data_IF_463942600038
#
_entry.id   IF_463942600038
#
_cell.length_a   1.000
_cell.length_b   1.000
_cell.length_c   1.000
_cell.angle_alpha   90.00
_cell.angle_beta   90.00
_cell.angle_gamma   90.00
#
_symmetry.space_group_name_H-M   'P 1'
#
loop_
_entity.id
_entity.type
_entity.pdbx_description
1 polymer ?
#
# COMPACT_ATOMS: atom_id res chain seq x y z
N UNK A 1 19.53 -14.60 -39.34
CA UNK A 1 19.05 -14.08 -39.63
C UNK A 1 17.66 -14.46 -38.72
N UNK A 2 17.41 -14.57 -37.34
CA UNK A 2 16.02 -15.23 -36.49
C UNK A 2 15.61 -14.08 -35.98
N UNK A 3 14.15 -13.34 -36.20
CA UNK A 3 13.61 -12.64 -36.10
C UNK A 3 12.86 -13.15 -34.86
N UNK A 4 13.15 -12.99 -33.17
CA UNK A 4 12.49 -13.30 -32.31
C UNK A 4 12.07 -12.19 -31.88
N UNK A 5 10.68 -11.62 -32.80
CA UNK A 5 9.12 -10.79 -32.34
C UNK A 5 8.91 -11.90 -31.27
N UNK A 6 9.29 -11.32 -30.21
CA UNK A 6 8.93 -11.25 -29.03
C UNK A 6 7.15 -10.62 -29.13
N UNK A 7 6.03 -11.56 -28.95
CA UNK A 7 5.21 -11.17 -28.72
C UNK A 7 4.74 -10.67 -27.50
N UNK A 8 4.22 -9.75 -27.30
CA UNK A 8 3.88 -8.51 -26.08
C UNK A 8 2.42 -9.23 -25.79
N UNK A 9 2.17 -10.34 -25.37
CA UNK A 9 0.47 -10.16 -25.11
C UNK A 9 -0.29 -8.84 -23.98
N UNK A 10 -0.96 -8.29 -24.87
CA UNK A 10 -1.27 -6.76 -24.17
C UNK A 10 -2.30 -6.86 -22.75
N UNK A 11 -2.21 -7.73 -22.04
CA UNK A 11 -3.08 -9.02 -20.73
C UNK A 11 -2.24 -9.14 -19.36
N UNK A 12 -1.12 -9.66 -20.13
CA UNK A 12 -0.41 -10.54 -18.87
C UNK A 12 0.00 -9.55 -17.95
N UNK A 13 -0.70 -9.53 -16.48
CA UNK A 13 -0.07 -9.35 -15.20
C UNK A 13 1.59 -9.42 -15.24
N UNK A 14 2.35 -8.80 -15.07
CA UNK A 14 3.96 -9.54 -15.00
C UNK A 14 4.17 -10.23 -13.69
N UNK A 15 4.66 -11.19 -14.11
CA UNK A 15 4.99 -12.44 -12.72
C UNK A 15 5.48 -11.74 -12.12
N UNK A 16 5.00 -12.77 -10.66
CA UNK A 16 5.44 -12.17 -9.43
C UNK A 16 6.88 -11.41 -9.44
N UNK A 17 6.95 -10.68 -8.24
CA UNK A 17 8.12 -10.09 -8.38
C UNK A 17 9.43 -11.41 -7.75
N UNK A 18 10.13 -11.71 -8.45
CA UNK A 18 11.03 -12.26 -7.46
C UNK A 18 11.84 -11.44 -6.71
N UNK A 19 13.08 -12.20 -6.23
CA UNK A 19 14.09 -11.35 -5.49
C UNK A 19 14.10 -9.76 -5.64
N UNK A 20 13.82 -9.40 -7.48
CA UNK A 20 14.51 -8.00 -7.45
C UNK A 20 13.09 -6.82 -7.73
N UNK A 21 11.87 -7.17 -7.17
CA UNK A 21 10.49 -6.78 -7.11
C UNK A 21 10.54 -6.42 -8.90
N UNK A 22 8.88 -5.41 -8.13
CA UNK A 22 8.16 -4.64 -9.94
C UNK A 22 9.33 -3.64 -10.19
N UNK A 23 9.63 -3.34 -11.41
CA UNK A 23 10.32 -2.11 -11.98
C UNK A 23 9.35 -1.23 -11.75
N UNK A 24 8.83 0.70 -11.83
CA UNK A 24 8.34 1.26 -11.74
C UNK A 24 8.06 1.56 -12.98
N UNK A 25 8.96 1.55 -13.84
CA UNK A 25 8.29 1.59 -15.26
C UNK A 25 7.05 0.95 -16.05
N UNK A 26 6.94 -0.60 -15.16
CA UNK A 26 5.43 -1.69 -15.46
C UNK A 26 4.38 -0.85 -14.67
N UNK A 27 4.82 0.30 -13.41
CA UNK A 27 3.48 0.85 -13.23
C UNK A 27 3.05 1.80 -14.28
N UNK A 28 3.79 2.71 -14.78
CA UNK A 28 3.89 3.81 -15.23
C UNK A 28 3.43 2.91 -16.58
N UNK A 29 3.54 2.45 -17.21
CA UNK A 29 2.53 1.67 -18.37
C UNK A 29 1.43 1.11 -18.42
N UNK A 30 1.50 0.40 -17.07
CA UNK A 30 -0.05 0.10 -16.63
C UNK A 30 -1.46 0.94 -16.33
N UNK A 31 -0.65 2.04 -15.61
CA UNK A 31 -1.86 3.26 -15.28
C UNK A 31 -1.79 4.09 -16.94
N UNK A 32 -0.78 4.15 -17.36
CA UNK A 32 -1.03 4.92 -18.83
C UNK A 32 -1.69 4.35 -19.65
N UNK A 33 -1.93 2.78 -19.41
CA UNK A 33 -3.20 2.18 -21.10
C UNK A 33 -4.19 1.52 -20.19
N UNK A 34 -4.52 2.35 -18.83
CA UNK A 34 -5.33 1.70 -18.61
C UNK A 34 -5.87 0.38 -17.93
N UNK A 35 -4.88 -0.21 -17.62
CA UNK A 35 -5.01 -1.83 -17.03
C UNK A 35 -4.46 -2.55 -15.83
N UNK A 36 -4.51 -0.76 -14.98
CA UNK A 36 -3.74 -1.08 -13.81
C UNK A 36 -5.19 -2.06 -13.11
N UNK A 37 -5.13 -3.41 -12.89
CA UNK A 37 -5.93 -5.07 -12.54
C UNK A 37 -6.37 -4.66 -10.89
N UNK A 38 -5.74 -3.28 -10.47
CA UNK A 38 -5.55 -2.89 -8.32
C UNK A 38 -6.82 -2.27 -8.63
N UNK A 39 -6.83 -1.34 -9.46
CA UNK A 39 -7.33 0.50 -9.67
C UNK A 39 -9.28 -0.39 -9.84
N UNK A 40 -10.12 -0.94 -9.15
CA UNK A 40 -11.51 -1.54 -9.12
C UNK A 40 -12.28 -0.32 -8.81
N UNK A 41 -11.72 1.02 -9.13
CA UNK A 41 -12.93 2.06 -8.34
C UNK A 41 -13.56 2.26 -7.44
N UNK A 42 -13.46 1.47 -6.29
CA UNK A 42 -13.63 1.28 -4.92
C UNK A 42 -12.75 1.24 -4.04
N UNK A 43 -12.77 1.47 -2.68
CA UNK A 43 -12.21 1.14 -1.39
C UNK A 43 -11.68 -0.70 -1.64
N UNK A 44 -10.46 -0.68 -1.35
CA UNK A 44 -10.47 -2.14 -0.85
C UNK A 44 -11.12 -2.91 0.57
N UNK A 45 -11.80 -3.80 0.69
CA UNK A 45 -12.80 -4.47 1.77
C UNK A 45 -11.99 -4.27 2.71
N UNK A 46 -10.92 -5.00 3.64
CA UNK A 46 -9.62 -4.47 4.65
C UNK A 46 -9.72 -3.01 4.72
N UNK A 47 -9.78 -2.25 4.22
CA UNK A 47 -9.64 -0.69 4.06
C UNK A 47 -10.93 -0.21 4.85
N UNK A 48 -11.96 -0.63 4.33
CA UNK A 48 -13.35 -0.51 5.12
C UNK A 48 -13.73 -1.08 6.25
N UNK A 49 -12.88 -2.21 6.76
CA UNK A 49 -13.22 -2.92 8.03
C UNK A 49 -12.23 -2.71 8.91
N UNK A 50 -11.13 -1.66 8.61
CA UNK A 50 -10.23 -1.19 9.48
C UNK A 50 -10.87 0.55 9.25
N UNK A 51 -11.46 0.87 8.94
CA UNK A 51 -12.49 1.77 8.95
C UNK A 51 -13.86 2.11 10.69
N UNK A 52 -14.11 0.97 9.96
CA UNK A 52 -15.46 0.23 11.32
C UNK A 52 -14.87 -0.02 12.62
N UNK A 53 -13.67 -0.49 12.50
CA UNK A 53 -12.99 -0.64 13.55
C UNK A 53 -11.84 0.18 14.32
N UNK A 54 -12.06 1.29 13.71
CA UNK A 54 -11.33 2.94 14.37
C UNK A 54 -10.33 2.64 14.53
N UNK A 55 -9.64 2.22 13.24
CA UNK A 55 -7.64 1.94 12.93
C UNK A 55 -7.22 3.22 12.83
N UNK A 56 -8.21 4.14 12.17
CA UNK A 56 -7.76 5.45 11.37
C UNK A 56 -7.94 6.43 12.73
N UNK A 57 -8.49 6.80 13.48
CA UNK A 57 -8.44 7.33 14.81
C UNK A 57 -7.68 8.38 15.35
N UNK A 58 -6.39 7.95 14.84
CA UNK A 58 -4.99 8.48 15.05
C UNK A 58 -4.50 9.14 13.92
N UNK A 59 -4.99 10.32 13.71
CA UNK A 59 -4.23 11.56 12.70
C UNK A 59 -3.04 12.01 13.10
N UNK A 60 -2.37 12.40 12.04
CA UNK A 60 -2.59 12.39 10.45
C UNK A 60 -2.22 11.01 9.58
N UNK A 61 -2.84 11.08 8.73
CA UNK A 61 -2.86 9.58 7.86
C UNK A 61 -1.95 9.90 6.78
N UNK A 62 -0.67 8.39 6.39
CA UNK A 62 0.40 8.67 5.20
C UNK A 62 -0.18 7.25 5.16
N UNK A 63 -1.22 7.26 3.33
CA UNK A 63 -1.46 6.90 2.46
C UNK A 63 -0.03 6.21 1.85
N UNK A 64 0.64 5.44 1.86
CA UNK A 64 1.74 4.84 1.21
C UNK A 64 1.80 3.85 -0.26
N UNK A 65 1.48 4.72 -1.42
CA UNK A 65 1.45 4.16 -2.68
C UNK A 65 -0.97 4.44 -3.12
N UNK A 66 -0.77 5.24 -2.60
CA UNK A 66 -2.23 5.41 -2.77
C UNK A 66 -3.17 4.71 -4.25
N UNK A 67 -2.76 4.39 -5.54
CA UNK A 67 -3.06 4.42 -6.65
C UNK A 67 -3.74 5.74 -7.07
N UNK A 68 -4.79 5.54 -7.13
CA UNK A 68 -6.11 6.45 -7.79
C UNK A 68 -7.22 7.43 -6.41
N UNK A 69 -6.15 6.27 -5.28
CA UNK A 69 -7.08 7.49 -4.18
C UNK A 69 -8.23 6.71 -3.45
N UNK A 70 -8.94 5.76 -3.88
CA UNK A 70 -10.52 5.53 -3.27
C UNK A 70 -10.63 5.15 -2.17
N UNK A 71 -9.14 4.40 -1.17
CA UNK A 71 -9.07 4.48 0.15
C UNK A 71 -8.35 5.65 1.01
N UNK A 72 -8.05 6.27 0.16
CA UNK A 72 -7.66 7.65 1.29
C UNK A 72 -9.04 8.52 1.02
N UNK A 73 -9.64 8.68 0.48
CA UNK A 73 -11.13 9.27 -0.19
C UNK A 73 -11.83 8.68 0.74
N UNK A 74 -12.47 7.13 0.77
CA UNK A 74 -13.17 6.49 1.61
C UNK A 74 -12.94 6.95 3.15
N UNK A 75 -11.76 6.66 3.74
CA UNK A 75 -11.03 7.19 5.03
C UNK A 75 -11.13 8.54 5.52
N UNK A 76 -11.76 9.33 4.48
CA UNK A 76 -11.65 11.13 4.85
C UNK A 76 -13.18 11.07 4.48
N UNK A 77 -14.21 10.50 3.95
CA UNK A 77 -15.34 10.51 4.16
C UNK A 77 -15.53 9.69 5.20
N UNK A 78 -15.24 9.07 6.02
CA UNK A 78 -15.60 8.21 7.45
C UNK A 78 -15.15 9.31 8.54
N UNK A 79 -14.19 10.17 8.07
CA UNK A 79 -13.32 10.54 8.98
C UNK A 79 -13.11 12.31 9.01
N UNK A 80 -14.21 12.90 8.78
CA UNK A 80 -14.13 14.18 8.51
C UNK A 80 -13.28 15.48 8.84
N UNK A 81 -12.59 15.12 9.85
CA UNK A 81 -11.98 16.04 10.76
C UNK A 81 -10.02 15.19 10.56
N UNK A 82 -9.79 13.84 9.79
CA UNK A 82 -8.23 13.22 9.50
C UNK A 82 -7.84 14.29 8.04
N UNK A 83 -6.55 14.41 8.25
CA UNK A 83 -5.63 15.17 7.52
C UNK A 83 -5.08 14.05 6.59
N UNK A 84 -5.00 13.86 5.89
CA UNK A 84 -4.21 12.64 4.96
C UNK A 84 -3.22 12.86 3.81
N UNK A 85 -1.81 12.63 3.90
CA UNK A 85 -1.00 12.66 2.73
C UNK A 85 -1.31 11.49 2.22
N UNK A 86 -1.14 11.32 0.98
CA UNK A 86 -1.53 10.01 0.19
C UNK A 86 -0.48 10.41 -0.95
N UNK A 87 0.52 9.42 -1.18
CA UNK A 87 1.26 8.92 -2.26
C UNK A 87 1.54 7.97 -2.98
N UNK A 88 1.68 8.53 -4.46
CA UNK A 88 2.20 7.14 -5.93
C UNK A 88 3.06 7.59 -6.26
N UNK A 89 4.09 6.70 -6.52
CA UNK A 89 5.41 7.00 -7.14
C UNK A 89 5.05 7.40 -9.03
N UNK A 90 4.02 6.81 -9.42
CA UNK A 90 3.42 7.28 -11.11
C UNK A 90 2.29 8.63 -10.86
N UNK A 91 2.30 9.50 -11.41
CA UNK A 91 2.44 10.64 -11.89
C UNK A 91 0.50 10.78 -12.11
N UNK A 92 0.78 10.06 -13.20
CA UNK A 92 -1.24 10.15 -13.45
C UNK A 92 -1.97 9.12 -12.95
N UNK A 93 -1.79 8.03 -11.68
CA UNK A 93 -2.31 7.42 -11.00
C UNK A 93 -2.55 9.24 -9.63
N UNK A 94 -1.64 9.72 -9.49
CA UNK A 94 -1.77 10.59 -8.75
C UNK A 94 -2.90 11.37 -9.06
N UNK A 95 -2.48 12.33 -10.34
CA UNK A 95 -3.63 13.36 -11.14
C UNK A 95 -4.58 12.54 -10.67
N UNK A 96 -5.27 11.30 -11.10
CA UNK A 96 -7.09 10.62 -11.00
C UNK A 96 -7.04 10.84 -9.77
N UNK A 97 -6.19 10.65 -8.73
CA UNK A 97 -6.32 10.54 -7.32
C UNK A 97 -6.93 12.04 -6.99
N UNK A 98 -6.17 13.27 -7.50
CA UNK A 98 -6.41 14.44 -6.81
C UNK A 98 -8.35 15.23 -7.85
N UNK A 99 -8.00 14.43 -8.85
CA UNK A 99 -9.67 14.68 -9.61
C UNK A 99 -10.44 13.79 -9.12
N UNK A 100 -10.29 13.12 -8.12
CA UNK A 100 -11.49 12.00 -7.90
C UNK A 100 -11.68 12.52 -6.46
N UNK A 101 -10.42 12.95 -5.45
CA UNK A 101 -10.58 13.82 -4.34
C UNK A 101 -10.90 15.30 -4.31
N UNK A 102 -11.46 15.76 -5.62
CA UNK A 102 -12.29 17.28 -5.67
C UNK A 102 -13.51 16.81 -5.79
N UNK A 103 -13.71 15.51 -6.57
CA UNK A 103 -15.34 15.16 -6.91
C UNK A 103 -16.25 14.84 -5.40
N UNK A 104 -15.29 13.98 -4.74
CA UNK A 104 -16.09 13.84 -3.25
C UNK A 104 -16.09 14.74 -2.28
N UNK A 105 -15.14 15.84 -2.71
CA UNK A 105 -15.35 17.19 -1.89
C UNK A 105 -14.15 16.86 -0.17
N UNK A 106 -13.16 16.24 -0.38
CA UNK A 106 -12.15 15.67 0.35
C UNK A 106 -10.88 16.61 0.18
N UNK A 107 -10.79 17.33 -0.98
CA UNK A 107 -9.30 18.19 -1.29
C UNK A 107 -8.94 19.34 -0.23
N UNK A 108 -9.89 19.54 0.75
CA UNK A 108 -9.35 20.22 1.62
C UNK A 108 -9.14 19.59 2.40
N UNK A 109 -8.70 18.69 2.86
CA UNK A 109 -7.71 17.54 3.98
C UNK A 109 -7.03 16.09 2.94
N UNK A 110 -7.39 16.07 2.12
CA UNK A 110 -6.37 15.49 1.30
C UNK A 110 -5.45 15.65 0.34
N UNK A 111 -4.11 15.20 0.77
CA UNK A 111 -3.14 16.22 -0.09
C UNK A 111 -2.56 14.80 -1.23
N UNK A 112 -2.91 14.47 -2.22
CA UNK A 112 -1.97 13.95 -3.60
C UNK A 112 -0.79 14.46 -3.74
N UNK A 113 0.32 13.86 -3.43
CA UNK A 113 1.90 13.65 -3.49
C UNK A 113 2.16 12.70 -4.76
N UNK A 114 3.11 13.18 -5.57
CA UNK A 114 3.93 12.22 -6.36
C UNK A 114 5.07 11.99 -5.64
N UNK A 115 5.82 10.49 -4.89
CA UNK A 115 7.00 10.37 -4.07
C UNK A 115 7.56 8.93 -4.52
N UNK A 116 8.47 8.55 -4.65
CA UNK A 116 9.13 7.54 -4.64
C UNK A 116 9.55 6.64 -3.60
N UNK A 117 8.69 6.35 -2.69
CA UNK A 117 9.12 5.57 -1.76
C UNK A 117 10.35 4.55 -1.40
N UNK A 118 10.99 4.12 -2.29
CA UNK A 118 12.14 3.61 -1.95
C UNK A 118 13.33 5.27 -1.17
N UNK A 119 12.90 6.07 -1.93
CA UNK A 119 14.01 7.27 -1.29
C UNK A 119 13.22 8.01 -0.55
N UNK A 120 11.73 8.44 -0.78
CA UNK A 120 11.11 9.72 -0.07
C UNK A 120 10.31 8.99 1.08
N UNK A 121 10.30 9.61 2.40
CA UNK A 121 9.47 9.36 3.13
C UNK A 121 8.93 10.53 3.60
N UNK A 122 7.86 10.39 4.44
CA UNK A 122 7.45 11.69 4.68
C UNK A 122 7.91 12.18 6.36
N UNK A 123 7.42 13.10 6.95
CA UNK A 123 8.10 13.60 8.36
C UNK A 123 7.48 12.55 9.55
N UNK A 124 8.19 12.27 10.06
CA UNK A 124 7.67 11.22 11.42
C UNK A 124 7.01 11.93 12.32
N UNK A 125 5.23 12.54 11.73
CA UNK A 125 4.01 13.23 12.43
C UNK A 125 2.97 12.03 12.61
N UNK A 126 2.75 10.98 11.70
CA UNK A 126 1.73 10.57 11.08
C UNK A 126 1.77 9.35 12.52
N UNK A 127 0.45 9.59 12.71
CA UNK A 127 -0.21 8.70 14.04
C UNK A 127 -1.38 7.29 13.14
N UNK A 128 -1.47 7.42 11.62
CA UNK A 128 -1.42 6.13 11.22
C UNK A 128 -0.60 6.26 9.62
N UNK A 129 -0.15 5.20 9.54
CA UNK A 129 -0.31 4.67 7.90
C UNK A 129 -0.66 3.44 7.64
N UNK A 130 -1.06 3.73 5.95
CA UNK A 130 -1.97 2.49 5.30
C UNK A 130 -0.77 2.30 4.44
N UNK A 131 -1.08 0.76 4.29
CA UNK A 131 0.17 -0.37 2.62
C UNK A 131 -0.87 -0.59 2.25
N UNK A 132 -1.63 -0.52 1.34
CA UNK A 132 -2.56 -1.28 0.81
C UNK A 132 -1.85 -1.77 -0.53
N UNK A 133 -1.53 -2.77 -0.66
CA UNK A 133 -0.85 -3.34 -1.69
C UNK A 133 0.70 -2.92 -1.97
N UNK A 134 1.18 -1.89 -1.34
CA UNK A 134 2.41 -1.75 -1.55
C UNK A 134 4.09 -2.05 -1.08
N UNK A 135 3.97 -3.12 -0.51
CA UNK A 135 5.19 -3.93 0.29
C UNK A 135 5.63 -4.87 -0.20
N UNK A 136 4.24 -5.73 -1.06
CA UNK A 136 4.68 -7.04 -1.78
C UNK A 136 5.42 -6.54 -2.90
N UNK A 137 5.50 -5.25 -3.45
CA UNK A 137 5.63 -4.96 -4.83
C UNK A 137 7.63 -4.91 -4.89
N UNK A 138 8.10 -4.26 -3.23
CA UNK A 138 8.93 -4.23 -3.27
C UNK A 138 10.46 -5.41 -3.46
N UNK A 139 11.22 -5.62 -3.94
CA UNK A 139 12.67 -6.53 -3.79
C UNK A 139 12.80 -6.62 -2.44
N UNK A 140 13.32 -8.11 -2.54
CA UNK A 140 13.66 -8.43 -0.72
C UNK A 140 15.02 -7.79 -0.25
N UNK A 141 15.65 -7.03 -1.25
CA UNK A 141 16.86 -5.76 -1.36
C UNK A 141 15.80 -4.64 -0.52
N UNK A 142 15.03 -3.95 -1.06
CA UNK A 142 14.46 -2.61 -0.83
C UNK A 142 13.62 -2.64 0.06
N UNK A 143 12.65 -3.75 0.51
CA UNK A 143 11.63 -3.74 1.43
C UNK A 143 12.54 -3.62 2.81
N UNK A 144 12.79 -3.90 3.43
CA UNK A 144 13.47 -3.40 4.50
C UNK A 144 13.45 -1.65 4.53
N UNK A 145 14.15 -1.44 3.44
CA UNK A 145 14.35 0.20 3.02
C UNK A 145 13.03 1.13 2.99
N UNK A 146 11.94 0.60 2.78
CA UNK A 146 10.43 0.65 2.45
C UNK A 146 9.90 0.57 3.60
N UNK A 147 9.88 -0.66 4.64
CA UNK A 147 9.68 -0.57 6.03
C UNK A 147 10.33 0.32 6.92
N UNK A 148 11.25 0.68 6.66
CA UNK A 148 12.19 1.66 7.70
C UNK A 148 11.48 3.10 7.74
N UNK A 149 11.18 3.69 6.14
CA UNK A 149 10.50 4.68 6.05
C UNK A 149 8.78 4.81 6.41
N UNK A 150 8.05 3.68 6.15
CA UNK A 150 6.60 3.36 7.39
C UNK A 150 6.91 3.53 8.54
N UNK A 151 8.11 2.74 9.14
CA UNK A 151 8.48 3.19 10.41
C UNK A 151 8.73 4.26 10.91
N UNK A 152 9.14 4.98 10.42
CA UNK A 152 9.97 6.77 10.72
C UNK A 152 8.21 7.73 10.57
N UNK A 153 7.69 6.96 9.56
CA UNK A 153 6.44 7.99 9.07
C UNK A 153 5.85 8.41 10.50
N UNK A 154 6.04 7.22 11.20
CA UNK A 154 5.11 7.26 12.45
C UNK A 154 5.41 8.34 13.39
N UNK A 155 4.80 8.72 14.22
CA UNK A 155 4.96 8.87 15.31
C UNK A 155 4.95 7.48 16.35
N UNK A 156 6.09 7.77 17.70
CA UNK A 156 5.80 6.50 18.80
C UNK A 156 3.83 6.46 19.11
N UNK A 157 4.00 5.07 19.30
CA UNK A 157 3.00 4.96 19.64
C UNK A 157 1.62 5.26 18.36
N UNK A 158 2.33 5.28 16.85
CA UNK A 158 1.35 5.18 16.03
C UNK A 158 1.12 4.21 15.32
N UNK A 159 0.23 3.63 14.40
CA UNK A 159 -0.53 2.35 14.20
C UNK A 159 0.06 2.22 12.53
N UNK A 160 1.15 1.34 12.00
CA UNK A 160 0.78 0.75 10.51
C UNK A 160 -0.10 -0.08 10.36
N UNK A 161 -0.88 -0.34 9.40
CA UNK A 161 -1.98 -1.28 8.54
C UNK A 161 -1.47 -1.37 7.25
N UNK A 162 -1.37 -3.15 6.88
CA UNK A 162 -0.87 -3.65 5.70
C UNK A 162 -1.95 -4.53 5.22
N UNK A 163 -1.91 -4.45 3.84
CA UNK A 163 -3.05 -5.48 3.20
C UNK A 163 -1.95 -6.31 2.35
N UNK A 164 -1.81 -7.08 1.91
CA UNK A 164 -0.54 -7.94 0.96
C UNK A 164 -0.66 -8.99 1.37
N UNK A 165 -0.77 -9.34 -0.01
CA UNK A 165 -0.78 -10.92 -0.46
C UNK A 165 -0.47 -12.09 0.27
N UNK A 166 -1.17 -13.38 0.23
CA UNK A 166 -0.56 -14.36 1.21
C UNK A 166 -0.17 -15.42 -0.21
N UNK A 167 0.68 -16.49 0.68
CA UNK A 167 1.02 -17.17 -0.08
C UNK A 167 0.21 -18.19 -0.20
N UNK A 168 -1.57 -18.41 0.44
CA UNK A 168 -2.57 -19.09 0.37
C UNK A 168 -3.31 -18.41 -0.71
N UNK A 169 -2.88 -17.64 -1.39
CA UNK A 169 -3.21 -17.47 -2.69
C UNK A 169 -2.84 -18.25 -3.78
N UNK A 170 -3.03 -19.27 -4.42
CA UNK A 170 -2.46 -20.25 -5.63
C UNK A 170 -2.69 -19.82 -6.50
N UNK A 171 -3.83 -18.97 -6.97
CA UNK A 171 -4.12 -19.10 -8.25
C UNK A 171 -3.00 -17.93 -9.03
N UNK A 172 -2.87 -17.97 -10.62
CA UNK A 172 -1.47 -17.90 -11.24
C UNK A 172 -1.65 -15.93 -11.06
N UNK A 173 -0.63 -15.25 -11.33
CA UNK A 173 -0.82 -13.73 -11.66
C UNK A 173 -1.08 -13.25 -10.10
N UNK A 174 -0.31 -11.60 -9.99
CA UNK A 174 -0.66 -10.66 -9.44
C UNK A 174 0.88 -10.41 -8.85
N UNK A 175 1.13 -9.75 -7.57
CA UNK A 175 2.75 -9.44 -7.05
C UNK A 175 3.15 -10.57 -6.15
N UNK A 176 4.41 -10.32 -5.65
CA UNK A 176 5.00 -10.83 -4.69
C UNK A 176 4.20 -11.35 -3.12
N UNK A 177 3.84 -12.60 -3.03
CA UNK A 177 3.03 -13.52 -2.05
C UNK A 177 3.77 -13.81 -0.49
N UNK A 178 3.50 -13.05 0.14
CA UNK A 178 4.61 -13.30 1.42
C UNK A 178 3.77 -14.46 2.24
N UNK A 179 4.51 -15.22 2.92
CA UNK A 179 4.12 -16.68 4.28
C UNK A 179 3.91 -15.78 5.15
N UNK A 180 3.18 -16.03 6.06
CA UNK A 180 2.93 -15.42 7.49
C UNK A 180 3.92 -15.21 8.24
N UNK A 181 4.79 -15.99 8.20
CA UNK A 181 6.19 -15.75 8.85
C UNK A 181 7.39 -14.60 8.45
N UNK A 182 7.19 -14.76 7.45
CA UNK A 182 8.02 -13.91 6.53
C UNK A 182 7.35 -12.84 6.28
N UNK A 183 6.29 -12.22 6.56
CA UNK A 183 6.04 -11.00 6.64
C UNK A 183 6.01 -10.59 8.78
N UNK A 184 5.61 -11.26 8.76
CA UNK A 184 6.01 -11.32 10.60
C UNK A 184 7.55 -10.45 10.69
N UNK A 185 8.51 -11.85 10.36
CA UNK A 185 9.75 -11.03 10.28
C UNK A 185 9.98 -10.03 9.85
N UNK A 186 9.71 -9.68 9.00
CA UNK A 186 10.01 -8.17 8.01
C UNK A 186 9.31 -6.96 9.13
N UNK A 187 8.45 -7.19 9.40
CA UNK A 187 7.52 -5.77 10.10
C UNK A 187 7.99 -5.50 11.38
N UNK A 188 8.80 -6.96 11.98
CA UNK A 188 9.50 -6.72 13.24
C UNK A 188 10.63 -6.10 13.04
N UNK A 189 11.26 -6.94 12.21
CA UNK A 189 12.91 -6.38 12.11
C UNK A 189 12.63 -4.87 11.73
N UNK A 190 11.49 -4.15 11.46
CA UNK A 190 11.37 -2.66 10.94
C UNK A 190 11.27 -1.94 12.24
N UNK A 191 11.48 -2.47 13.22
CA UNK A 191 10.54 -2.03 14.38
C UNK A 191 9.24 -1.28 14.90
N UNK A 192 8.38 -2.47 14.23
CA UNK A 192 6.95 -2.13 14.59
C UNK A 192 6.88 -3.45 15.06
N UNK A 193 5.57 -3.36 16.01
CA UNK A 193 5.29 -4.76 16.47
C UNK A 193 3.71 -4.84 16.39
N UNK A 194 3.83 -6.49 16.05
CA UNK A 194 2.57 -6.87 15.11
C UNK A 194 1.55 -6.81 16.58
N UNK A 195 0.30 -6.46 16.34
CA UNK A 195 -1.07 -6.39 17.03
C UNK A 195 -2.09 -7.55 16.65
N UNK A 196 -2.13 -7.53 15.57
CA UNK A 196 -3.01 -8.70 14.87
C UNK A 196 -2.57 -9.01 13.39
N UNK A 197 -2.64 -10.32 13.14
CA UNK A 197 -2.54 -10.63 11.88
C UNK A 197 -3.96 -11.56 11.58
N UNK A 198 -4.37 -10.84 10.47
CA UNK A 198 -5.87 -11.70 9.94
C UNK A 198 -5.49 -12.12 8.76
N UNK A 199 -6.76 -13.16 8.15
CA UNK A 199 -6.61 -13.56 6.81
C UNK A 199 -8.26 -12.15 6.18
N UNK A 200 -7.66 -11.99 5.22
CA UNK A 200 -8.49 -11.05 4.12
C UNK A 200 -8.58 -11.59 2.63
N UNK A 201 -8.89 -10.70 1.87
CA UNK A 201 -8.93 -10.77 0.72
C UNK A 201 -8.57 -9.17 -0.05
N UNK A 202 -7.58 -9.41 -1.43
CA UNK A 202 -7.39 -7.61 -1.74
C UNK A 202 -8.60 -7.82 -3.14
N UNK A 203 -8.97 -6.73 -3.13
CA UNK A 203 -9.98 -6.92 -4.34
C UNK A 203 -9.41 -6.44 -6.14
N UNK A 204 -9.08 -7.25 -6.45
CA UNK A 204 -8.18 -7.16 -8.12
C UNK A 204 -9.22 -7.49 -9.18
N UNK A 205 -9.42 -7.08 -10.22
CA UNK A 205 -9.69 -7.36 -11.74
C UNK A 205 -8.97 -9.09 -12.54
N UNK A 206 -8.10 -8.85 -11.63
CA UNK A 206 -7.50 -10.16 -11.77
C UNK A 206 -7.86 -11.29 -11.21
N UNK A 207 -8.15 -11.23 -10.11
CA UNK A 207 -8.83 -12.64 -9.16
C UNK A 207 -9.88 -12.42 -8.80
N UNK A 208 -11.46 -13.20 -9.23
CA UNK A 208 -12.68 -12.67 -8.94
C UNK A 208 -12.70 -13.60 -7.52
N UNK A 209 -13.32 -12.73 -7.08
CA UNK A 209 -13.77 -12.89 -5.55
C UNK A 209 -12.49 -12.05 -4.68
N UNK A 210 -11.56 -11.28 -5.10
CA UNK A 210 -10.41 -11.16 -4.69
C UNK A 210 -9.49 -12.02 -4.59
N UNK A 211 -7.94 -11.25 -4.15
CA UNK A 211 -6.71 -12.52 -3.91
C UNK A 211 -6.88 -12.50 -2.32
N UNK A 212 -6.53 -14.06 -2.17
CA UNK A 212 -6.48 -14.60 -0.27
C UNK A 212 -4.88 -13.09 0.10
N UNK A 213 -4.83 -12.60 0.39
CA UNK A 213 -3.90 -11.41 1.81
C UNK A 213 -4.04 -11.68 3.02
N UNK A 214 -3.00 -10.99 3.99
CA UNK A 214 -3.03 -10.87 4.74
C UNK A 214 -3.80 -9.03 5.54
N UNK A 215 -4.11 -8.68 6.52
CA UNK A 215 -4.40 -7.40 6.72
C UNK A 215 -3.80 -7.71 8.27
N UNK A 216 -2.59 -6.90 8.53
CA UNK A 216 -2.23 -6.72 9.90
C UNK A 216 -2.08 -5.13 10.19
N UNK A 217 -1.98 -5.18 11.60
CA UNK A 217 -1.98 -4.09 12.59
C UNK A 217 -0.96 -4.16 13.29
N UNK A 218 0.46 -3.14 13.13
CA UNK A 218 1.28 -2.84 13.94
C UNK A 218 0.90 -1.38 14.19
N UNK A 219 2.33 -1.12 15.59
CA UNK A 219 2.48 -0.24 15.94
C UNK A 219 3.83 0.41 16.12
N UNK A 220 4.45 1.49 15.99
CA UNK A 220 5.81 1.90 16.66
C UNK A 220 5.67 1.52 17.94
N UNK A 221 6.63 1.13 18.75
CA UNK A 221 7.12 0.99 19.95
C UNK A 221 6.76 2.59 20.34
N UNK A 222 6.81 2.77 21.97
CA UNK A 222 7.45 3.90 22.40
C UNK A 222 8.63 4.36 22.38
N UNK A 223 8.95 5.65 22.33
CA UNK A 223 10.88 6.08 22.52
C UNK A 223 11.22 5.10 23.79
N UNK A 224 12.33 4.62 23.69
CA UNK A 224 12.96 3.95 24.98
C UNK A 224 13.32 4.78 25.72
N UNK A 225 12.70 5.49 27.03
CA UNK A 225 13.44 6.63 27.62
C UNK A 225 14.79 5.95 28.27
N UNK A 226 15.56 6.51 28.22
CA UNK A 226 16.56 5.78 28.28
C UNK A 226 17.15 6.63 30.22
N UNK A 227 16.64 5.61 31.46
CA UNK A 227 16.54 5.73 32.54
C UNK A 227 17.52 6.12 32.82
N UNK A 228 18.55 6.95 32.95
CA UNK A 228 19.84 7.06 33.53
C UNK A 228 19.96 6.99 34.90
#
# INVERSE_FOLDING_TARGET
MTDERRSSNPGRIPPPPGAEGVPHEVFHDVYRRSKALWVTGRPQPAVLTAIERGWFLEGPLFDAGCGTGENAIAIAEAHPTLEILAVDAVPEAVEGAAVAGRKAGVDDRVRFEVADLRTDGPSPEHGCVLDAGVMHVFSDVDRPGYLQIVHDALRPGGTAIFIVFSTEETRPGGPRRLARDELVSAIEAAGLRIDSIEKTRYETLGHDGGARSWLVRAFRGPVAVDVG
#
